data_IF_046622017325
#
_entry.id   IF_046622017325
#
_cell.length_a   1.000
_cell.length_b   1.000
_cell.length_c   1.000
_cell.angle_alpha   90.00
_cell.angle_beta   90.00
_cell.angle_gamma   90.00
#
_symmetry.space_group_name_H-M   'P 1'
#
loop_
_entity.id
_entity.type
_entity.pdbx_description
1 polymer ?
#
# COMPACT_ATOMS: atom_id res chain seq x y z
N UNK A 1 43.46 -29.11 32.57
CA UNK A 1 42.29 -28.44 32.88
C UNK A 1 41.20 -28.87 31.98
N UNK A 2 40.14 -29.35 32.73
CA UNK A 2 38.69 -29.16 32.38
C UNK A 2 38.28 -28.53 32.28
N UNK A 3 37.71 -27.80 31.40
CA UNK A 3 36.58 -26.42 31.22
C UNK A 3 34.83 -26.61 31.64
N UNK A 4 35.02 -25.89 32.52
CA UNK A 4 33.63 -26.31 33.25
C UNK A 4 33.02 -26.30 32.37
N UNK A 5 31.08 -26.99 32.47
CA UNK A 5 30.31 -27.25 31.63
C UNK A 5 29.53 -25.84 31.35
N UNK A 6 29.37 -24.84 31.93
CA UNK A 6 28.83 -23.69 31.91
C UNK A 6 29.16 -22.77 30.79
N UNK A 7 31.12 -22.86 30.89
CA UNK A 7 31.53 -22.38 30.30
C UNK A 7 31.38 -22.55 28.44
N UNK A 8 31.25 -23.86 28.62
CA UNK A 8 30.97 -24.58 27.45
C UNK A 8 29.63 -24.17 26.29
N UNK A 9 28.38 -24.17 27.32
CA UNK A 9 27.44 -23.86 26.97
C UNK A 9 27.02 -22.01 26.47
N UNK A 10 28.02 -21.79 27.60
CA UNK A 10 28.05 -19.87 26.84
C UNK A 10 28.77 -19.54 25.48
N UNK A 11 29.61 -20.80 25.21
CA UNK A 11 30.41 -20.61 23.96
C UNK A 11 29.28 -21.20 22.64
N UNK A 12 28.60 -22.20 23.20
CA UNK A 12 27.56 -22.44 21.90
C UNK A 12 26.60 -21.76 21.30
N UNK A 13 25.82 -21.34 22.44
CA UNK A 13 25.06 -20.18 22.40
C UNK A 13 25.47 -18.58 21.98
N UNK A 14 26.95 -18.06 22.19
CA UNK A 14 27.30 -17.12 21.57
C UNK A 14 27.59 -17.28 19.58
N UNK A 15 28.07 -18.71 19.92
CA UNK A 15 28.60 -19.07 18.48
C UNK A 15 27.20 -18.97 17.44
N UNK A 16 26.26 -19.54 17.89
CA UNK A 16 25.15 -19.73 17.24
C UNK A 16 24.51 -18.29 16.79
N UNK A 17 24.39 -17.30 17.67
CA UNK A 17 24.10 -15.93 17.61
C UNK A 17 25.04 -15.58 16.53
N UNK A 18 25.54 -15.27 16.63
CA UNK A 18 26.85 -14.81 15.63
C UNK A 18 26.87 -15.52 13.99
N UNK A 19 26.30 -16.53 14.53
CA UNK A 19 25.83 -17.42 13.17
C UNK A 19 24.55 -16.91 12.31
N UNK A 20 23.49 -16.71 13.34
CA UNK A 20 22.01 -16.52 12.84
C UNK A 20 22.51 -14.87 12.32
N UNK A 21 23.31 -14.03 12.51
CA UNK A 21 23.43 -12.66 12.67
C UNK A 21 24.47 -12.61 10.91
N UNK A 22 25.03 -13.71 10.86
CA UNK A 22 25.58 -13.49 9.79
C UNK A 22 24.69 -13.82 8.58
N UNK A 23 23.71 -14.98 9.06
CA UNK A 23 22.55 -14.93 8.25
C UNK A 23 21.62 -14.05 7.77
N UNK A 24 21.62 -13.04 8.60
CA UNK A 24 20.32 -12.08 8.54
C UNK A 24 21.18 -10.90 7.72
N UNK A 25 22.41 -11.06 8.26
CA UNK A 25 23.55 -9.35 7.25
C UNK A 25 23.40 -10.25 5.51
N UNK A 26 23.64 -11.61 4.99
CA UNK A 26 23.18 -11.95 3.93
C UNK A 26 21.97 -11.68 3.31
N UNK A 27 20.91 -11.93 3.92
CA UNK A 27 19.67 -12.15 3.85
C UNK A 27 19.20 -10.24 3.20
N UNK A 28 19.93 -9.45 3.43
CA UNK A 28 19.91 -8.13 3.35
C UNK A 28 20.71 -7.56 2.24
N UNK A 29 21.40 -8.48 1.76
CA UNK A 29 22.36 -7.90 0.86
C UNK A 29 21.58 -8.55 -0.09
N UNK A 30 20.87 -9.73 -0.05
CA UNK A 30 20.05 -9.99 -1.48
C UNK A 30 18.97 -9.39 -1.11
N UNK A 31 17.75 -9.01 -0.24
CA UNK A 31 17.02 -7.56 -0.27
C UNK A 31 17.76 -6.42 -1.31
N UNK A 32 18.40 -5.96 -0.82
CA UNK A 32 19.36 -4.78 -1.62
C UNK A 32 19.42 -4.86 -2.92
N UNK A 33 20.17 -5.89 -3.09
CA UNK A 33 20.43 -6.51 -4.52
C UNK A 33 19.35 -6.65 -5.33
N UNK A 34 17.27 -6.80 -4.77
CA UNK A 34 16.60 -6.95 -5.74
C UNK A 34 16.13 -5.65 -5.70
N UNK A 35 16.67 -4.66 -5.08
CA UNK A 35 15.77 -3.26 -4.88
C UNK A 35 16.70 -2.61 -6.27
N UNK A 36 17.56 -3.19 -6.61
CA UNK A 36 17.90 -2.89 -8.32
C UNK A 36 17.13 -2.63 -9.09
N UNK A 37 16.32 -3.98 -9.27
CA UNK A 37 14.84 -4.03 -9.78
C UNK A 37 14.07 -2.77 -10.09
N UNK A 38 13.71 -1.89 -8.94
CA UNK A 38 13.27 -0.80 -9.20
C UNK A 38 13.86 0.19 -10.21
N UNK A 39 12.78 0.55 -11.03
CA UNK A 39 12.98 1.17 -12.41
C UNK A 39 13.40 0.64 -13.40
N UNK A 40 14.19 -1.29 -13.27
CA UNK A 40 14.79 -1.47 -14.25
C UNK A 40 14.41 -2.93 -14.61
N UNK A 41 13.12 -2.76 -15.04
CA UNK A 41 12.60 -4.47 -15.15
C UNK A 41 13.17 -5.12 -16.27
N UNK A 42 13.51 -4.65 -17.15
CA UNK A 42 14.12 -5.38 -18.47
C UNK A 42 15.56 -6.63 -18.24
N UNK A 43 16.16 -5.66 -17.22
CA UNK A 43 17.39 -6.34 -16.90
C UNK A 43 17.57 -7.55 -16.47
N UNK A 44 18.55 -8.01 -16.70
CA UNK A 44 18.55 -9.62 -16.14
C UNK A 44 19.36 -9.73 -14.98
N UNK A 45 19.04 -9.90 -13.35
CA UNK A 45 19.99 -10.02 -12.31
C UNK A 45 20.76 -11.54 -12.48
N UNK A 46 21.70 -11.28 -12.19
CA UNK A 46 23.09 -13.00 -12.31
C UNK A 46 22.91 -13.17 -10.61
N UNK A 47 22.27 -13.86 -10.79
CA UNK A 47 22.49 -14.78 -9.39
C UNK A 47 23.53 -15.44 -8.48
N UNK A 48 23.92 -15.44 -9.97
CA UNK A 48 25.46 -16.55 -9.75
C UNK A 48 26.48 -15.54 -9.29
N UNK A 49 26.63 -14.02 -9.38
CA UNK A 49 27.35 -13.09 -9.35
C UNK A 49 26.92 -12.99 -7.87
N UNK A 50 25.94 -12.55 -7.23
CA UNK A 50 25.34 -12.38 -6.11
C UNK A 50 25.97 -13.41 -5.47
N UNK A 51 25.77 -14.91 -5.45
CA UNK A 51 26.11 -15.83 -4.78
C UNK A 51 27.92 -15.91 -4.61
N UNK A 52 28.14 -15.70 -5.47
CA UNK A 52 29.85 -15.76 -5.32
C UNK A 52 30.00 -14.38 -4.58
N UNK A 53 29.50 -13.36 -4.73
CA UNK A 53 29.84 -11.87 -3.79
C UNK A 53 29.26 -12.30 -2.08
N UNK A 54 28.73 -13.11 -2.23
CA UNK A 54 27.73 -13.78 -0.60
C UNK A 54 28.55 -14.75 0.07
N UNK A 55 29.83 -15.69 -1.25
CA UNK A 55 30.18 -16.63 -0.55
C UNK A 55 29.29 -17.77 0.20
N UNK A 56 28.56 -18.11 -1.20
CA UNK A 56 27.54 -19.09 -1.00
C UNK A 56 28.07 -20.10 -1.80
N UNK A 57 27.54 -21.72 -1.15
CA UNK A 57 27.70 -22.64 -1.86
C UNK A 57 26.24 -22.68 -2.45
N UNK A 58 26.73 -23.75 -3.90
CA UNK A 58 25.36 -23.90 -4.63
C UNK A 58 23.69 -24.22 -3.89
N UNK A 59 23.90 -25.30 -3.13
CA UNK A 59 22.67 -25.76 -2.06
C UNK A 59 22.50 -24.18 -1.29
N UNK A 60 23.22 -23.45 -1.05
CA UNK A 60 22.91 -21.84 -0.70
C UNK A 60 21.95 -21.28 -1.19
N UNK A 61 22.60 -21.34 -2.52
CA UNK A 61 22.17 -20.76 -3.53
C UNK A 61 20.76 -20.70 -3.79
N UNK A 62 20.34 -22.19 -3.99
CA UNK A 62 19.36 -22.57 -4.53
C UNK A 62 18.20 -22.36 -3.13
N UNK A 63 18.68 -22.46 -2.30
CA UNK A 63 17.87 -22.17 -0.82
C UNK A 63 17.24 -20.53 -0.88
N UNK A 64 18.44 -19.67 -1.47
CA UNK A 64 18.09 -18.29 -1.59
C UNK A 64 16.81 -17.80 -2.69
N UNK A 65 17.40 -18.82 -3.77
CA UNK A 65 16.30 -18.72 -4.94
C UNK A 65 15.15 -19.06 -4.37
N UNK A 66 14.56 -20.14 -3.68
CA UNK A 66 13.68 -20.95 -3.59
C UNK A 66 12.85 -19.54 -2.61
N UNK A 67 13.68 -19.27 -1.08
CA UNK A 67 13.05 -18.10 -0.16
C UNK A 67 12.44 -16.93 -1.08
N UNK A 68 13.09 -16.30 -2.06
CA UNK A 68 12.75 -15.67 -2.80
C UNK A 68 11.77 -15.54 -3.43
N UNK A 69 11.67 -16.67 -3.76
CA UNK A 69 10.21 -17.29 -5.14
C UNK A 69 9.14 -17.40 -4.26
N UNK A 70 9.29 -17.65 -3.39
CA UNK A 70 8.49 -18.32 -1.93
C UNK A 70 7.79 -17.35 -1.50
N UNK A 71 8.43 -16.18 -0.79
CA UNK A 71 8.24 -14.53 -0.51
C UNK A 71 7.01 -14.01 -1.90
N UNK A 72 7.72 -14.17 -3.03
CA UNK A 72 7.30 -13.72 -3.95
C UNK A 72 5.91 -14.11 -4.23
N UNK A 73 5.48 -15.20 -4.18
CA UNK A 73 4.28 -15.82 -4.12
C UNK A 73 3.64 -15.39 -2.62
N UNK A 74 3.65 -15.57 -1.36
CA UNK A 74 3.10 -15.27 -0.20
C UNK A 74 2.87 -13.79 -0.33
N UNK A 75 3.73 -12.96 -0.80
CA UNK A 75 3.33 -11.46 -1.41
C UNK A 75 2.29 -11.16 -2.01
N UNK A 76 1.96 -12.10 -3.40
CA UNK A 76 1.09 -12.11 -4.19
C UNK A 76 -0.35 -12.89 -3.56
N UNK A 77 -0.50 -13.51 -2.67
CA UNK A 77 -1.40 -14.59 -2.71
C UNK A 77 -2.17 -14.38 -1.36
N UNK A 78 -1.59 -13.94 0.19
CA UNK A 78 -1.49 -14.37 1.23
C UNK A 78 -1.88 -12.14 1.63
N UNK A 79 -0.97 -11.78 1.26
CA UNK A 79 -0.95 -10.02 1.35
C UNK A 79 -1.60 -9.23 0.18
N UNK A 80 -2.12 -10.45 -0.97
CA UNK A 80 -2.86 -9.83 -1.68
C UNK A 80 -3.81 -8.61 -1.23
N UNK A 81 -3.82 -7.10 -1.57
CA UNK A 81 -4.36 -5.99 -1.21
C UNK A 81 -4.40 -5.66 0.31
N UNK A 82 -3.07 -6.51 1.22
CA UNK A 82 -3.22 -6.47 2.42
C UNK A 82 -1.86 -6.06 2.74
N UNK A 83 -1.07 -5.52 3.49
CA UNK A 83 0.08 -5.01 4.31
C UNK A 83 -0.16 -5.67 5.68
N UNK A 84 1.31 -6.38 5.98
CA UNK A 84 2.03 -6.69 7.07
C UNK A 84 2.37 -5.33 7.86
N UNK A 85 1.89 -5.45 9.47
CA UNK A 85 2.19 -4.37 10.39
C UNK A 85 2.84 -4.70 11.34
N UNK A 86 4.10 -4.43 11.94
CA UNK A 86 4.15 -4.88 13.19
C UNK A 86 3.16 -3.64 14.13
N UNK A 87 3.10 -4.93 15.62
CA UNK A 87 1.97 -4.38 16.38
C UNK A 87 2.55 -4.58 17.51
N UNK A 88 2.35 -4.16 18.86
CA UNK A 88 3.09 -4.63 20.02
C UNK A 88 1.72 -4.12 21.37
N UNK A 89 0.99 -5.14 21.26
CA UNK A 89 0.20 -5.86 22.47
C UNK A 89 0.38 -5.87 23.58
N UNK A 90 0.47 -5.86 25.06
CA UNK A 90 0.87 -6.20 26.00
C UNK A 90 2.48 -6.73 26.59
N UNK A 91 3.27 -5.95 25.78
CA UNK A 91 4.53 -6.26 25.60
C UNK A 91 5.18 -7.40 24.80
N UNK A 92 4.13 -8.09 23.85
CA UNK A 92 4.21 -8.87 22.63
C UNK A 92 4.33 -8.24 21.42
N UNK A 93 5.41 -8.48 20.64
CA UNK A 93 5.17 -8.26 19.16
C UNK A 93 4.40 -9.34 18.34
N UNK A 94 3.33 -8.93 17.79
CA UNK A 94 2.52 -9.56 16.40
C UNK A 94 2.92 -8.78 15.09
N UNK A 95 2.69 -9.72 14.06
CA UNK A 95 2.34 -9.21 12.66
C UNK A 95 0.82 -9.06 12.41
N UNK A 96 0.33 -7.86 12.47
CA UNK A 96 -0.93 -7.69 11.70
C UNK A 96 -1.41 -7.47 10.44
N UNK A 97 -2.23 -7.85 9.98
CA UNK A 97 -2.39 -7.50 8.49
C UNK A 97 -3.74 -6.20 8.38
N UNK A 98 -3.33 -5.08 7.57
CA UNK A 98 -4.08 -4.04 7.82
C UNK A 98 -4.65 -4.53 5.95
N UNK A 99 -5.69 -3.92 5.95
CA UNK A 99 -6.38 -3.85 4.32
C UNK A 99 -5.25 -2.79 3.77
N UNK A 100 -4.87 -2.49 2.42
CA UNK A 100 -4.73 -1.55 1.65
C UNK A 100 -5.38 -0.91 1.03
N UNK A 101 -5.59 0.15 1.22
CA UNK A 101 -6.60 0.86 1.18
C UNK A 101 -6.66 1.79 0.09
N UNK A 102 -5.34 1.72 -0.54
CA UNK A 102 -4.73 2.84 -1.20
C UNK A 102 -4.42 2.07 -2.82
N UNK A 103 -4.79 0.95 -3.16
CA UNK A 103 -4.98 0.02 -4.05
C UNK A 103 -5.97 -0.36 -4.82
N UNK A 104 -7.01 0.24 -4.60
CA UNK A 104 -8.32 -0.24 -5.45
C UNK A 104 -8.11 0.75 -6.69
N UNK A 105 -8.31 -0.28 -7.83
CA UNK A 105 -8.80 -0.30 -8.87
C UNK A 105 -9.35 0.42 -9.86
N UNK A 106 -9.21 1.57 -10.10
CA UNK A 106 -10.49 2.19 -11.03
C UNK A 106 -11.63 1.39 -11.75
N UNK A 107 -12.47 1.04 -11.62
CA UNK A 107 -14.09 0.32 -12.12
C UNK A 107 -13.58 0.49 -13.85
N UNK A 108 -14.19 -0.25 -14.75
CA UNK A 108 -13.98 0.20 -16.27
C UNK A 108 -15.35 1.04 -16.50
N UNK A 109 -16.38 1.13 -15.68
CA UNK A 109 -17.42 2.01 -15.37
C UNK A 109 -17.96 1.93 -14.18
N UNK A 110 -18.76 3.54 -13.76
CA UNK A 110 -19.69 3.32 -12.67
C UNK A 110 -20.35 4.81 -12.53
N UNK A 111 -21.27 4.64 -11.67
CA UNK A 111 -22.32 5.59 -11.55
C UNK A 111 -22.49 6.23 -10.81
N UNK A 112 -22.34 7.98 -10.94
CA UNK A 112 -22.23 8.65 -9.44
C UNK A 112 -23.95 9.21 -9.66
N UNK A 113 -25.09 9.79 -8.71
CA UNK A 113 -26.12 10.11 -8.71
C UNK A 113 -25.54 11.59 -8.48
N UNK A 114 -26.45 12.44 -8.51
CA UNK A 114 -26.66 13.75 -8.11
C UNK A 114 -26.28 13.84 -6.98
N UNK A 115 -26.61 13.27 -5.89
CA UNK A 115 -26.59 13.92 -3.96
C UNK A 115 -25.26 13.53 -4.24
N UNK A 116 -24.51 12.40 -4.66
CA UNK A 116 -22.83 11.97 -4.63
C UNK A 116 -22.21 12.75 -5.02
N UNK A 117 -22.77 13.32 -6.43
CA UNK A 117 -21.93 14.36 -7.31
C UNK A 117 -21.38 15.73 -6.73
N UNK A 118 -22.59 15.94 -6.13
CA UNK A 118 -22.57 17.57 -5.19
C UNK A 118 -21.66 17.31 -3.89
N UNK A 119 -21.92 16.21 -2.80
CA UNK A 119 -20.96 15.90 -1.71
C UNK A 119 -19.31 15.92 -2.22
N UNK A 120 -19.29 14.84 -3.69
CA UNK A 120 -17.88 14.71 -3.87
C UNK A 120 -17.06 16.52 -4.45
N UNK A 121 -18.41 17.21 -5.13
CA UNK A 121 -17.21 18.46 -5.73
C UNK A 121 -16.88 19.23 -4.37
N UNK A 122 -17.99 19.11 -3.50
CA UNK A 122 -17.64 19.57 -2.11
C UNK A 122 -16.61 18.87 -1.18
N UNK A 123 -16.50 18.39 -1.07
CA UNK A 123 -15.05 17.76 -0.99
C UNK A 123 -13.83 18.20 -1.39
N UNK A 124 -13.98 18.04 -2.83
CA UNK A 124 -12.74 18.06 -3.68
C UNK A 124 -12.58 19.83 -3.55
N UNK A 125 -13.66 20.95 -3.18
CA UNK A 125 -13.55 22.29 -3.32
C UNK A 125 -12.89 22.49 -1.84
N UNK A 126 -13.51 21.46 -0.85
CA UNK A 126 -12.82 22.24 0.57
C UNK A 126 -11.56 20.96 0.37
N UNK A 127 -10.82 20.33 -0.20
CA UNK A 127 -9.57 20.04 -0.24
C UNK A 127 -8.75 20.79 -0.88
N UNK A 128 -8.83 21.60 -1.61
CA UNK A 128 -8.36 22.35 -2.56
C UNK A 128 -8.16 23.43 -2.24
N UNK A 129 -9.36 24.26 -1.71
CA UNK A 129 -8.71 25.59 -1.24
C UNK A 129 -9.21 26.10 0.58
N UNK A 130 -10.29 24.85 0.70
CA UNK A 130 -10.18 25.50 2.58
C UNK A 130 -9.03 24.92 3.16
N UNK A 131 -9.13 23.60 2.83
CA UNK A 131 -7.73 22.84 3.83
C UNK A 131 -6.83 22.45 3.10
N UNK A 132 -6.17 23.08 1.89
CA UNK A 132 -5.35 23.27 1.25
C UNK A 132 -4.52 21.62 1.05
N UNK A 133 -4.63 20.77 1.18
CA UNK A 133 -4.15 19.17 1.04
C UNK A 133 -4.04 18.30 2.26
N UNK A 134 -4.54 18.94 3.67
CA UNK A 134 -4.96 18.14 4.65
C UNK A 134 -6.27 17.47 3.81
N UNK A 135 -6.32 16.03 4.60
CA UNK A 135 -6.92 15.30 4.49
C UNK A 135 -7.96 15.06 6.23
N UNK A 136 -9.26 14.73 5.65
CA UNK A 136 -10.18 14.61 6.05
C UNK A 136 -10.53 13.28 7.25
N UNK A 137 -10.76 13.58 8.62
CA UNK A 137 -10.94 12.62 9.82
C UNK A 137 -12.29 12.53 9.92
N UNK A 138 -12.46 11.24 9.30
CA UNK A 138 -13.89 10.60 9.23
C UNK A 138 -14.36 9.22 10.40
N UNK A 139 -13.38 9.04 11.49
CA UNK A 139 -13.70 9.15 12.63
C UNK A 139 -14.89 9.29 13.78
N UNK A 140 -14.97 10.60 13.61
CA UNK A 140 -15.70 10.95 14.31
C UNK A 140 -16.55 12.25 13.45
N UNK A 141 -17.22 11.51 12.41
CA UNK A 141 -18.38 12.75 11.06
C UNK A 141 -19.18 13.15 12.13
N UNK A 142 -18.61 14.60 12.87
CA UNK A 142 -19.58 15.23 13.41
C UNK A 142 -20.00 16.11 12.63
N UNK A 143 -20.10 16.36 11.54
CA UNK A 143 -20.63 17.41 10.32
C UNK A 143 -21.69 16.27 9.65
N UNK A 144 -22.66 16.80 9.02
CA UNK A 144 -23.48 16.42 7.87
C UNK A 144 -22.55 16.09 6.43
N UNK A 145 -21.78 16.96 6.06
CA UNK A 145 -20.16 16.67 4.97
C UNK A 145 -19.57 15.20 5.41
N UNK A 146 -19.22 15.11 6.70
CA UNK A 146 -18.34 13.78 6.81
C UNK A 146 -18.93 12.83 6.89
N UNK A 147 -20.37 12.90 7.28
CA UNK A 147 -21.48 11.65 7.08
C UNK A 147 -21.37 10.98 5.97
N UNK A 148 -21.87 12.53 5.22
CA UNK A 148 -22.33 12.09 3.45
C UNK A 148 -21.00 11.54 2.53
N UNK A 149 -19.30 12.25 3.40
CA UNK A 149 -18.24 11.91 2.55
C UNK A 149 -18.26 10.24 3.43
N UNK A 150 -18.31 9.95 4.22
CA UNK A 150 -18.03 8.62 4.14
C UNK A 150 -19.07 7.44 3.98
N UNK A 151 -19.94 7.92 3.97
CA UNK A 151 -21.30 7.00 2.39
C UNK A 151 -20.52 6.92 1.30
N UNK A 152 -20.64 8.14 0.52
CA UNK A 152 -19.47 7.97 -0.88
C UNK A 152 -18.30 7.50 -0.95
N UNK A 153 -17.73 7.69 0.06
CA UNK A 153 -15.85 6.55 -0.26
C UNK A 153 -16.84 5.14 0.55
N UNK A 154 -17.94 4.86 1.10
CA UNK A 154 -18.36 3.14 0.82
C UNK A 154 -19.06 2.68 -0.46
N UNK A 155 -19.38 3.39 -1.06
CA UNK A 155 -20.02 3.56 -2.63
C UNK A 155 -18.84 3.41 -3.58
N UNK A 156 -17.81 4.33 -3.26
CA UNK A 156 -16.80 5.10 -4.58
C UNK A 156 -15.45 4.68 -3.96
N UNK A 157 -14.87 3.61 -3.08
CA UNK A 157 -13.79 3.47 -2.29
C UNK A 157 -12.23 4.18 -3.41
N UNK A 158 -12.41 3.70 -4.45
CA UNK A 158 -11.40 4.46 -5.52
C UNK A 158 -11.20 5.57 -5.92
N UNK A 159 -11.98 6.15 -5.22
CA UNK A 159 -11.89 8.12 -5.80
C UNK A 159 -11.30 8.44 -4.64
N UNK A 160 -10.67 8.19 -3.44
CA UNK A 160 -10.25 8.31 -2.20
C UNK A 160 -8.61 7.23 -1.87
N UNK A 161 -8.42 8.09 -1.12
CA UNK A 161 -6.28 7.12 -0.80
C UNK A 161 -6.81 7.43 1.14
N UNK A 162 -6.19 6.56 1.58
CA UNK A 162 -6.23 6.99 2.92
C UNK A 162 -4.75 6.92 3.09
N UNK A 163 -3.95 8.08 4.24
CA UNK A 163 -2.63 7.83 4.98
C UNK A 163 -2.80 8.04 5.92
N UNK A 164 -1.41 7.12 6.74
CA UNK A 164 -1.88 7.27 7.82
C UNK A 164 -2.31 8.07 8.94
N UNK A 165 -2.73 7.66 10.19
CA UNK A 165 -3.51 8.12 11.24
C UNK A 165 -5.20 8.52 10.56
N UNK A 166 -5.55 7.47 10.05
CA UNK A 166 -7.18 8.06 9.85
C UNK A 166 -7.38 8.95 8.65
N UNK A 167 -6.59 9.73 8.20
CA UNK A 167 -7.23 10.98 7.20
C UNK A 167 -7.56 10.86 5.73
N UNK A 168 -8.42 10.83 5.83
CA UNK A 168 -9.05 10.86 4.26
C UNK A 168 -8.65 11.58 3.03
N UNK A 169 -7.93 11.73 1.89
CA UNK A 169 -7.95 12.41 0.85
C UNK A 169 -8.63 11.75 -0.44
N UNK A 170 -8.69 12.68 -1.67
CA UNK A 170 -8.46 12.06 -2.35
C UNK A 170 -8.15 11.66 -3.41
N UNK A 171 -8.43 10.38 -3.99
CA UNK A 171 -7.04 9.30 -5.24
C UNK A 171 -6.90 10.34 -6.15
N UNK A 172 -5.97 9.61 -7.15
CA UNK A 172 -5.66 10.68 -8.43
C UNK A 172 -7.17 10.89 -9.09
N UNK A 173 -7.29 9.79 -9.43
CA UNK A 173 -8.54 9.62 -10.31
C UNK A 173 -9.65 10.61 -9.46
N UNK A 174 -9.58 10.05 -8.47
CA UNK A 174 -10.65 11.49 -7.54
C UNK A 174 -10.25 12.84 -7.92
N UNK A 175 -9.33 13.48 -7.55
CA UNK A 175 -8.67 14.76 -7.79
C UNK A 175 -8.95 14.86 -9.32
N UNK A 176 -8.82 14.09 -10.25
CA UNK A 176 -9.07 14.47 -11.88
C UNK A 176 -10.29 14.90 -12.09
N UNK A 177 -11.70 13.61 -11.75
CA UNK A 177 -12.53 13.45 -11.76
C UNK A 177 -13.70 14.96 -10.88
N UNK A 178 -12.67 15.32 -9.86
CA UNK A 178 -13.29 16.57 -8.91
C UNK A 178 -13.08 17.72 -10.02
N UNK A 179 -11.77 17.72 -10.73
CA UNK A 179 -11.46 19.48 -11.44
C UNK A 179 -12.40 19.45 -12.58
N UNK A 180 -12.62 18.02 -13.40
CA UNK A 180 -13.79 17.89 -14.32
C UNK A 180 -15.22 18.11 -13.79
N UNK A 181 -15.41 17.71 -12.86
CA UNK A 181 -16.94 18.13 -11.80
C UNK A 181 -17.00 19.49 -11.55
N UNK A 182 -15.92 20.14 -11.52
CA UNK A 182 -16.30 22.05 -11.06
C UNK A 182 -16.41 22.62 -12.04
N UNK A 183 -15.27 21.92 -13.63
CA UNK A 183 -15.28 22.70 -14.27
C UNK A 183 -16.38 22.88 -15.39
N UNK A 184 -17.01 21.74 -15.62
CA UNK A 184 -18.51 21.78 -15.78
C UNK A 184 -19.65 22.48 -15.14
N UNK A 185 -19.51 22.11 -13.60
CA UNK A 185 -20.75 23.04 -13.41
C UNK A 185 -20.36 24.20 -13.26
N UNK A 186 -19.07 25.13 -13.67
CA UNK A 186 -19.06 26.24 -14.45
C UNK A 186 -19.66 27.09 -15.75
N UNK A 187 -19.67 25.36 -16.38
CA UNK A 187 -20.15 25.73 -18.08
C UNK A 187 -21.81 25.89 -17.92
N UNK A 188 -22.32 25.20 -17.09
CA UNK A 188 -24.06 25.13 -17.07
C UNK A 188 -24.47 24.36 -18.17
N UNK A 189 -23.37 22.91 -18.55
CA UNK A 189 -23.79 22.16 -19.69
C UNK A 189 -24.76 21.20 -18.50
N UNK A 190 -25.36 20.25 -19.47
CA UNK A 190 -25.88 19.21 -18.61
C UNK A 190 -24.54 18.05 -18.82
N UNK A 191 -24.12 17.35 -17.66
CA UNK A 191 -23.08 16.58 -17.17
C UNK A 191 -23.69 14.69 -16.89
N UNK A 192 -24.07 14.22 -18.36
CA UNK A 192 -24.10 12.86 -18.61
C UNK A 192 -23.26 11.61 -18.38
N UNK A 193 -22.16 11.94 -19.08
CA UNK A 193 -21.22 10.75 -18.78
C UNK A 193 -19.73 11.88 -18.93
N UNK A 194 -18.33 11.48 -18.28
CA UNK A 194 -17.09 11.57 -18.19
C UNK A 194 -16.21 10.69 -18.75
N UNK A 195 -14.99 10.51 -19.69
CA UNK A 195 -14.03 9.55 -19.45
C UNK A 195 -13.03 10.19 -18.43
N UNK A 196 -12.65 9.39 -17.52
CA UNK A 196 -11.73 9.39 -16.80
C UNK A 196 -10.73 8.37 -17.45
N UNK A 197 -9.76 8.65 -17.92
CA UNK A 197 -8.51 7.65 -18.06
C UNK A 197 -9.23 6.58 -19.11
N UNK A 198 -9.09 5.49 -18.99
CA UNK A 198 -10.10 4.41 -19.46
C UNK A 198 -11.56 3.78 -18.96
N UNK A 199 -11.66 4.17 -17.74
CA UNK A 199 -13.44 4.66 -17.18
C UNK A 199 -14.03 5.82 -17.81
N UNK A 200 -15.26 4.55 -17.76
CA UNK A 200 -16.35 6.24 -18.29
C UNK A 200 -17.40 5.97 -16.71
N UNK A 201 -17.35 7.32 -16.75
CA UNK A 201 -18.12 7.47 -15.26
C UNK A 201 -19.51 8.21 -15.93
N UNK A 202 -20.87 7.45 -15.05
CA UNK A 202 -22.15 7.67 -15.78
C UNK A 202 -22.76 8.61 -14.40
N UNK A 203 -23.61 9.70 -14.98
CA UNK A 203 -24.38 10.87 -14.08
C UNK A 203 -25.65 10.54 -13.77
N UNK A 204 -26.58 10.65 -13.01
CA UNK A 204 -27.75 9.80 -13.67
C UNK A 204 -27.98 11.04 -12.73
N UNK A 205 -29.13 11.99 -13.58
CA UNK A 205 -30.12 12.82 -12.65
C UNK A 205 -31.04 12.06 -12.30
N UNK A 206 -31.52 11.92 -11.16
CA UNK A 206 -32.91 11.39 -10.21
C UNK A 206 -33.78 12.44 -11.36
N UNK A 207 -34.65 11.43 -12.25
CA UNK A 207 -36.24 11.93 -13.10
C UNK A 207 -36.86 12.37 -11.74
#
# INVERSE_FOLDING_TARGET
>A
MISDPEDKVNDLQQQKTAEFHKIILKLNEVLKALEAFSENYDKKFNVSKLAQYLNLSSNQTDEIIMLVLYFQELFKTVLNHHQLKKSIINHNIYFVLEKELNNIPLPQEFTINLSERKIFSDFIYTFKHIQRGKGFNLNEPNTELLKNLAELRKNHPYLFKQNGKNLIYPSEAGLKLGDLILSYNKSSKKLTTLGLESTKVIFKDNV
#
